data_IF_117516995118
#
_entry.id   IF_117516995118
#
_cell.length_a   1.000
_cell.length_b   1.000
_cell.length_c   1.000
_cell.angle_alpha   90.00
_cell.angle_beta   90.00
_cell.angle_gamma   90.00
#
_symmetry.space_group_name_H-M   'P 1'
#
loop_
_entity.id
_entity.type
_entity.pdbx_description
1 polymer ?
#
# COMPACT_ATOMS: atom_id res chain seq x y z
N UNK A 1 -10.11 12.26 8.77
CA UNK A 1 -10.36 11.24 8.02
C UNK A 1 -10.33 11.07 6.57
N UNK A 2 -11.78 12.10 6.05
CA UNK A 2 -11.39 12.02 4.44
C UNK A 2 -10.51 13.27 3.95
N UNK A 3 -10.12 14.01 4.84
CA UNK A 3 -9.00 14.94 4.10
C UNK A 3 -7.31 14.03 4.60
N UNK A 4 -7.21 12.78 5.48
CA UNK A 4 -5.91 12.15 5.03
C UNK A 4 -5.84 11.21 4.19
N UNK A 5 -7.37 11.04 3.28
CA UNK A 5 -7.66 10.31 2.06
C UNK A 5 -7.45 11.04 0.92
N UNK A 6 -7.52 12.19 0.82
CA UNK A 6 -7.08 12.97 -0.18
C UNK A 6 -5.91 13.47 -0.15
N UNK A 7 -5.19 13.56 0.99
CA UNK A 7 -3.77 13.72 0.71
C UNK A 7 -3.22 12.53 0.47
N UNK A 8 -3.67 11.22 0.59
CA UNK A 8 -3.04 10.26 0.05
C UNK A 8 -2.98 10.25 -1.29
N UNK A 9 -3.92 10.46 -1.98
CA UNK A 9 -3.80 10.53 -3.06
C UNK A 9 -3.19 11.68 -4.06
N UNK A 10 -3.58 12.86 -3.12
CA UNK A 10 -2.36 14.32 -3.78
C UNK A 10 -1.29 14.32 -3.62
N UNK A 11 -0.66 13.52 -2.91
CA UNK A 11 0.38 13.42 -2.18
C UNK A 11 1.01 12.39 -2.90
N UNK A 12 0.84 11.20 -4.10
CA UNK A 12 1.28 10.03 -4.20
C UNK A 12 3.07 10.40 -4.90
N UNK A 13 3.02 11.40 -5.20
CA UNK A 13 4.42 11.49 -5.85
C UNK A 13 5.67 12.43 -5.00
N UNK A 14 4.99 13.01 -3.78
CA UNK A 14 5.78 13.56 -2.64
C UNK A 14 6.52 13.04 -1.68
N UNK A 15 8.02 12.85 -1.77
CA UNK A 15 8.92 12.31 -1.22
C UNK A 15 9.56 12.79 -0.29
N UNK A 16 9.35 14.18 -0.04
CA UNK A 16 10.04 14.68 1.11
C UNK A 16 9.16 15.02 2.01
N UNK A 17 8.32 14.56 2.66
CA UNK A 17 7.54 14.50 3.30
C UNK A 17 7.32 13.84 4.68
N UNK A 18 6.53 13.58 6.36
CA UNK A 18 6.47 12.73 6.88
C UNK A 18 5.39 12.56 6.95
N UNK A 19 4.54 11.21 7.31
CA UNK A 19 3.51 10.74 7.26
C UNK A 19 3.14 10.09 8.82
N UNK A 20 2.49 10.65 9.67
CA UNK A 20 1.90 9.80 10.98
C UNK A 20 1.47 8.70 10.98
N UNK A 21 1.49 8.01 12.17
CA UNK A 21 0.45 6.16 12.16
C UNK A 21 -0.74 6.71 11.57
N UNK A 22 -1.82 7.90 11.70
CA UNK A 22 -3.15 7.60 11.52
C UNK A 22 -3.41 7.73 9.64
N UNK A 23 -2.24 8.90 9.84
CA UNK A 23 -1.86 9.10 7.87
C UNK A 23 -1.82 7.85 7.12
N UNK A 24 -0.70 6.98 7.78
CA UNK A 24 -0.55 6.01 7.32
C UNK A 24 -1.96 4.80 7.09
N UNK A 25 -2.08 4.38 8.57
CA UNK A 25 -3.13 3.59 8.68
C UNK A 25 -4.96 3.44 7.68
N UNK A 26 -4.94 5.21 7.95
CA UNK A 26 -6.06 4.97 7.23
C UNK A 26 -6.56 4.84 5.98
N UNK A 27 -5.87 5.53 5.16
CA UNK A 27 -5.67 5.26 3.41
C UNK A 27 -5.39 3.71 3.02
N UNK A 28 -4.40 2.57 3.94
CA UNK A 28 -4.33 1.20 4.04
C UNK A 28 -5.89 0.67 3.78
N UNK A 29 -6.39 0.88 5.11
CA UNK A 29 -7.23 0.08 5.51
C UNK A 29 -8.59 0.32 4.53
N UNK A 30 -8.89 1.54 3.57
CA UNK A 30 -9.69 2.10 3.14
C UNK A 30 -9.16 1.01 1.89
N UNK A 31 -8.12 1.49 1.66
CA UNK A 31 -7.60 0.67 0.06
C UNK A 31 -8.04 -0.76 0.45
N UNK A 32 -8.16 -1.35 1.39
CA UNK A 32 -7.66 -2.79 1.43
C UNK A 32 -9.16 -3.00 1.46
N UNK A 33 -10.24 -2.46 1.92
CA UNK A 33 -11.64 -2.65 1.96
C UNK A 33 -12.16 -2.79 0.31
N UNK A 34 -11.87 -1.22 -0.25
CA UNK A 34 -12.00 -1.06 -2.00
C UNK A 34 -11.29 -1.93 -2.84
N UNK A 35 -10.47 -3.05 -2.30
CA UNK A 35 -9.46 -4.11 -3.12
C UNK A 35 -10.42 -5.01 -2.98
N UNK A 36 -11.18 -5.51 -1.65
CA UNK A 36 -11.96 -6.71 -1.47
C UNK A 36 -12.97 -6.54 -2.28
N UNK A 37 -13.46 -5.19 -2.38
CA UNK A 37 -15.10 -4.83 -2.48
C UNK A 37 -14.39 -5.14 -4.17
N UNK A 38 -13.43 -4.75 -4.89
CA UNK A 38 -13.66 -4.31 -6.38
C UNK A 38 -12.97 -6.23 -6.55
N UNK A 39 -12.21 -6.56 -6.03
CA UNK A 39 -11.70 -8.03 -6.17
C UNK A 39 -13.41 -9.41 -6.21
N UNK A 40 -13.81 -9.25 -4.93
CA UNK A 40 -15.58 -9.59 -5.21
C UNK A 40 -16.21 -9.39 -6.42
N UNK A 41 -16.02 -8.14 -6.70
CA UNK A 41 -17.23 -7.56 -7.68
C UNK A 41 -16.87 -8.24 -9.38
N UNK A 42 -15.34 -8.38 -9.83
CA UNK A 42 -14.60 -9.03 -10.69
C UNK A 42 -13.93 -10.24 -11.03
N UNK A 43 -15.14 -11.00 -9.82
CA UNK A 43 -15.03 -12.13 -9.77
C UNK A 43 -13.36 -12.94 -9.28
N UNK A 44 -12.43 -11.97 -9.06
CA UNK A 44 -10.88 -12.49 -8.60
C UNK A 44 -10.78 -13.65 -7.18
N UNK A 45 -11.29 -13.24 -7.04
CA UNK A 45 -11.56 -14.57 -5.33
C UNK A 45 -11.74 -16.02 -5.96
N UNK A 46 -12.55 -15.92 -6.82
CA UNK A 46 -13.18 -17.36 -7.03
C UNK A 46 -12.31 -17.50 -8.39
N UNK A 47 -11.26 -16.53 -9.25
CA UNK A 47 -10.13 -17.23 -10.15
C UNK A 47 -9.22 -17.93 -9.13
N UNK A 48 -8.56 -16.99 -7.40
CA UNK A 48 -7.53 -17.93 -7.30
C UNK A 48 -8.04 -18.67 -6.19
N UNK A 49 -9.18 -18.87 -6.00
CA UNK A 49 -9.68 -20.47 -5.46
C UNK A 49 -9.41 -21.30 -6.44
N UNK A 50 -9.92 -21.24 -7.65
CA UNK A 50 -9.59 -22.54 -8.90
C UNK A 50 -8.36 -22.67 -8.89
N UNK A 51 -7.45 -21.89 -9.24
CA UNK A 51 -6.00 -22.28 -9.14
C UNK A 51 -5.17 -22.80 -7.57
N UNK A 52 -5.75 -22.65 -6.46
CA UNK A 52 -5.26 -23.37 -5.25
C UNK A 52 -5.93 -24.50 -4.57
N UNK A 53 -7.24 -24.84 -5.12
CA UNK A 53 -7.90 -25.82 -4.92
C UNK A 53 -7.89 -27.16 -6.49
N UNK A 54 -6.44 -26.53 -7.13
CA UNK A 54 -6.22 -27.73 -8.62
C UNK A 54 -7.24 -28.50 -8.97
N UNK A 55 -8.75 -27.58 -9.43
CA UNK A 55 -9.41 -28.11 -10.07
C UNK A 55 -8.83 -27.91 -11.46
N UNK A 56 -8.30 -28.60 -12.20
CA UNK A 56 -8.11 -28.52 -13.45
C UNK A 56 -8.53 -27.03 -14.42
N UNK A 57 -8.32 -25.61 -14.16
CA UNK A 57 -8.89 -24.48 -14.55
C UNK A 57 -7.29 -24.68 -15.70
N UNK A 58 -7.94 -25.02 -16.88
CA UNK A 58 -7.61 -24.29 -18.20
C UNK A 58 -7.10 -22.91 -18.10
N UNK A 59 -6.03 -22.52 -18.04
CA UNK A 59 -5.73 -21.07 -18.06
C UNK A 59 -6.04 -20.83 -19.39
N UNK A 60 -7.21 -20.93 -19.67
CA UNK A 60 -7.47 -20.02 -20.80
C UNK A 60 -7.10 -18.31 -20.75
N UNK A 61 -6.40 -18.03 -21.71
CA UNK A 61 -5.68 -16.46 -21.35
C UNK A 61 -6.74 -15.79 -21.72
N UNK A 62 -7.81 -15.96 -21.71
CA UNK A 62 -9.19 -14.45 -21.38
C UNK A 62 -8.29 -13.84 -20.47
N UNK A 63 -7.62 -12.59 -20.92
CA UNK A 63 -7.83 -11.04 -20.00
C UNK A 63 -9.05 -10.44 -20.06
N UNK A 64 -9.96 -10.72 -19.09
CA UNK A 64 -11.59 -10.31 -18.95
C UNK A 64 -10.73 -8.70 -18.54
N UNK A 65 -11.96 -8.21 -19.16
CA UNK A 65 -12.08 -6.24 -18.98
C UNK A 65 -11.85 -6.17 -17.31
N UNK A 66 -12.48 -7.11 -16.61
CA UNK A 66 -12.40 -6.94 -14.87
C UNK A 66 -10.91 -7.11 -14.38
N UNK A 67 -10.16 -7.98 -14.95
CA UNK A 67 -8.70 -8.76 -14.51
C UNK A 67 -8.41 -7.30 -15.00
N UNK A 68 -7.99 -6.62 -15.91
CA UNK A 68 -7.30 -5.58 -16.65
C UNK A 68 -7.45 -4.17 -15.52
N UNK A 69 -8.93 -3.94 -15.48
CA UNK A 69 -8.99 -2.90 -13.81
C UNK A 69 -8.59 -3.01 -13.17
N UNK A 70 -8.67 -4.11 -12.24
CA UNK A 70 -8.19 -4.75 -11.21
C UNK A 70 -6.81 -4.42 -11.30
N UNK A 71 -6.09 -5.22 -12.08
CA UNK A 71 -4.85 -4.71 -12.31
C UNK A 71 -3.89 -3.71 -12.30
N UNK A 72 -4.63 -2.80 -12.77
CA UNK A 72 -4.31 -1.31 -13.06
C UNK A 72 -4.84 -0.43 -11.43
N UNK A 73 -5.59 -0.89 -11.24
CA UNK A 73 -6.19 -0.45 -9.61
C UNK A 73 -4.74 -0.74 -8.81
N UNK A 74 -4.43 -2.72 -8.98
CA UNK A 74 -3.73 -2.68 -7.64
C UNK A 74 -2.12 -2.13 -8.09
N UNK A 75 -1.95 -1.65 -9.19
CA UNK A 75 -0.46 -1.32 -9.84
C UNK A 75 -0.60 0.41 -8.82
N UNK A 76 -1.65 1.17 -8.62
CA UNK A 76 -1.81 2.66 -8.34
C UNK A 76 -1.61 2.60 -6.92
N UNK A 77 -2.50 1.66 -6.30
CA UNK A 77 -2.01 1.53 -4.84
C UNK A 77 -1.05 1.15 -4.45
N UNK A 78 -0.51 0.27 -5.19
CA UNK A 78 0.87 -0.29 -4.89
C UNK A 78 2.00 1.33 -5.01
N UNK A 79 2.25 1.71 -5.75
CA UNK A 79 2.65 2.91 -6.24
C UNK A 79 2.41 3.91 -5.27
N UNK A 80 0.90 4.15 -4.73
CA UNK A 80 0.79 5.10 -3.65
C UNK A 80 1.63 4.53 -2.34
N UNK A 81 1.23 3.41 -1.65
CA UNK A 81 1.21 2.69 -0.65
C UNK A 81 3.34 2.92 -0.70
N UNK A 82 4.01 2.52 -2.01
CA UNK A 82 5.18 2.70 -1.51
C UNK A 82 5.70 4.04 -1.32
N UNK A 83 5.42 5.04 -1.76
CA UNK A 83 5.72 6.44 -1.27
C UNK A 83 4.94 6.63 0.40
N UNK A 84 3.92 6.16 0.62
CA UNK A 84 3.28 6.69 2.09
C UNK A 84 4.69 5.66 2.81
N UNK A 85 4.79 4.42 2.38
CA UNK A 85 5.91 3.86 3.55
C UNK A 85 7.32 4.33 3.32
N UNK A 86 7.42 5.41 2.44
CA UNK A 86 9.05 6.30 2.58
C UNK A 86 8.65 7.30 3.40
N UNK A 87 7.13 8.12 3.23
CA UNK A 87 7.56 9.26 4.11
C UNK A 87 7.03 8.37 5.54
N UNK A 88 6.45 7.38 5.75
CA UNK A 88 6.61 6.64 7.16
C UNK A 88 8.10 6.53 7.80
N UNK A 89 8.27 5.88 6.82
CA UNK A 89 10.21 5.93 7.33
C UNK A 89 10.88 6.99 7.42
N UNK A 90 10.24 8.01 7.18
CA UNK A 90 11.17 9.42 7.65
C UNK A 90 10.36 9.50 9.14
N UNK A 91 9.22 9.38 9.08
CA UNK A 91 8.78 9.97 10.46
C UNK A 91 9.26 9.52 11.58
N UNK A 92 10.06 8.31 11.39
CA UNK A 92 10.40 6.88 12.59
C UNK A 92 11.81 7.56 12.29
N UNK A 93 12.29 8.22 11.56
CA UNK A 93 13.74 8.87 11.07
C UNK A 93 14.63 7.81 10.78
N UNK A 94 14.01 7.01 9.79
CA UNK A 94 15.01 5.85 8.80
C UNK A 94 14.78 6.69 7.43
N UNK A 95 16.09 5.98 7.14
CA UNK A 95 16.00 5.90 5.24
C UNK A 95 15.20 5.44 4.62
N UNK A 96 14.88 6.07 3.12
CA UNK A 96 14.11 4.77 2.24
C UNK A 96 14.31 3.70 2.05
N UNK A 97 15.85 3.43 2.16
CA UNK A 97 16.95 2.62 1.74
C UNK A 97 16.55 1.05 2.57
N UNK A 98 15.25 1.29 3.54
CA UNK A 98 14.73 -0.19 4.43
C UNK A 98 13.51 -0.62 4.08
N UNK A 99 13.31 0.11 2.61
CA UNK A 99 11.83 -0.23 1.70
C UNK A 99 12.31 -1.54 0.80
N UNK A 100 13.86 -1.55 0.49
CA UNK A 100 14.46 -2.63 -0.41
C UNK A 100 14.17 -3.82 0.89
N UNK A 101 13.96 -4.04 2.18
CA UNK A 101 13.63 -5.27 2.77
C UNK A 101 12.68 -5.59 2.50
N UNK A 102 11.12 -4.92 1.73
CA UNK A 102 9.93 -5.59 1.47
C UNK A 102 10.55 -6.65 0.07
N UNK A 103 11.97 -6.78 -0.82
CA UNK A 103 12.16 -7.86 -1.24
C UNK A 103 12.69 -8.87 -0.54
N UNK A 104 12.97 -9.01 0.93
CA UNK A 104 12.78 -9.94 1.39
C UNK A 104 11.71 -10.54 2.11
N UNK A 105 11.21 -12.02 1.53
CA UNK A 105 10.02 -12.54 2.37
C UNK A 105 9.96 -12.73 3.49
N UNK A 106 8.85 -12.63 4.20
CA UNK A 106 8.87 -12.57 5.74
C UNK A 106 9.32 -11.89 6.44
N UNK A 107 10.68 -11.64 6.77
CA UNK A 107 11.22 -11.01 7.49
C UNK A 107 11.12 -9.23 7.17
N UNK A 108 11.39 -9.19 5.79
CA UNK A 108 11.48 -7.63 5.17
C UNK A 108 10.34 -6.92 6.21
N UNK A 109 9.16 -7.71 5.66
CA UNK A 109 7.25 -7.40 5.75
C UNK A 109 6.89 -7.15 7.22
N UNK A 110 7.74 -7.91 8.16
CA UNK A 110 7.62 -7.61 9.63
C UNK A 110 8.63 -6.60 9.71
N UNK A 111 9.80 -6.22 9.49
CA UNK A 111 10.51 -5.03 9.84
C UNK A 111 9.47 -3.83 10.04
N UNK A 112 9.39 -3.99 8.20
CA UNK A 112 8.87 -2.83 7.46
C UNK A 112 7.09 -2.24 8.64
N UNK A 113 6.33 -3.63 8.72
CA UNK A 113 5.16 -3.25 9.76
C UNK A 113 5.47 -2.71 11.02
N UNK A 114 6.35 -3.01 11.53
CA UNK A 114 7.08 -2.58 12.82
C UNK A 114 7.49 -0.84 12.79
N UNK A 115 8.40 -0.45 11.55
CA UNK A 115 8.55 0.62 11.58
C UNK A 115 6.98 1.54 11.23
N UNK A 116 5.78 0.88 10.63
CA UNK A 116 4.89 1.75 10.37
C UNK A 116 3.82 1.73 11.51
N UNK A 117 3.94 1.05 12.83
CA UNK A 117 3.32 1.20 13.94
C UNK A 117 4.61 1.88 14.86
N UNK A 118 5.38 2.09 14.71
CA UNK A 118 6.37 2.84 15.86
C UNK A 118 5.90 4.22 16.45
N UNK A 119 5.95 4.65 17.05
CA UNK A 119 5.87 6.46 17.56
C UNK A 119 6.20 7.02 16.44
N UNK A 120 6.05 8.31 16.75
CA UNK A 120 6.79 9.41 15.94
C UNK A 120 8.29 9.81 16.46
N UNK A 121 8.98 10.00 15.79
CA UNK A 121 10.48 10.62 16.62
C UNK A 121 10.05 12.21 16.10
N UNK A 122 10.63 12.78 17.47
CA UNK A 122 10.10 14.35 17.58
C UNK A 122 11.33 14.89 17.18
N UNK A 123 12.81 14.22 17.01
CA UNK A 123 14.45 14.06 16.70
C UNK A 123 14.37 13.81 14.98
N UNK A 124 13.21 13.73 14.30
CA UNK A 124 13.60 13.24 13.03
C UNK A 124 14.17 14.27 12.11
N UNK A 125 15.19 13.76 11.26
CA UNK A 125 15.65 14.53 10.11
C UNK A 125 14.49 15.06 9.68
N UNK A 126 13.21 14.57 9.39
CA UNK A 126 12.17 15.50 8.18
C UNK A 126 11.09 16.05 9.01
N UNK A 127 11.11 17.56 9.06
CA UNK A 127 10.04 18.55 9.94
C UNK A 127 8.56 18.62 9.53
N UNK A 128 8.57 18.17 8.10
CA UNK A 128 7.13 18.80 7.53
C UNK A 128 6.85 17.38 7.25
N UNK A 129 5.55 17.88 7.73
CA UNK A 129 4.22 17.06 7.41
C UNK A 129 3.36 16.81 6.40
N UNK A 130 3.26 15.38 5.45
CA UNK A 130 2.26 15.61 4.32
C UNK A 130 1.18 16.18 3.90
N UNK A 131 0.59 16.66 5.25
CA UNK A 131 -0.83 18.01 5.36
C UNK A 131 -0.29 19.17 4.77
N UNK A 132 1.22 19.29 5.00
CA UNK A 132 1.15 21.03 4.34
C UNK A 132 1.54 21.36 3.24
N UNK A 133 1.11 20.52 1.99
CA UNK A 133 1.33 19.82 0.92
C UNK A 133 0.10 20.10 -0.04
#
# INVERSE_FOLDING_TARGET
MIEIYQEFWRNIFTWNATATRAQYWWPVLINAVVLFLVSAATGQVNQLKSILLSQGTVLTNNISTGSVVFSIFMLLYYVATFTLTARRLHDVNRSNWWIILEFIPVVGYIVIFIFTVLPSNPNSRWTRNQSEF
#
